data_IF_448252370393
#
_entry.id   IF_448252370393
#
_cell.length_a   1.000
_cell.length_b   1.000
_cell.length_c   1.000
_cell.angle_alpha   90.00
_cell.angle_beta   90.00
_cell.angle_gamma   90.00
#
_symmetry.space_group_name_H-M   'P 1'
#
loop_
_entity.id
_entity.type
_entity.pdbx_description
1 polymer ?
#
# COMPACT_ATOMS: atom_id res chain seq x y z
N UNK A 1 20.81 7.52 16.58
CA UNK A 1 19.87 6.30 17.63
C UNK A 1 18.14 6.40 17.27
N UNK A 2 17.78 7.38 17.11
CA UNK A 2 16.63 7.86 16.42
C UNK A 2 16.93 7.15 14.95
N UNK A 3 17.49 7.22 13.89
CA UNK A 3 17.50 6.78 12.55
C UNK A 3 17.66 5.19 12.79
N UNK A 4 18.30 4.72 13.37
CA UNK A 4 17.55 3.28 13.62
C UNK A 4 16.31 2.95 13.56
N UNK A 5 16.28 3.28 14.59
CA UNK A 5 14.41 3.23 15.28
C UNK A 5 13.31 3.58 13.37
N UNK A 6 13.78 4.83 12.91
CA UNK A 6 13.33 4.86 11.58
C UNK A 6 13.16 4.23 10.66
N UNK A 7 14.47 3.27 10.11
CA UNK A 7 14.65 2.77 8.97
C UNK A 7 13.69 1.42 9.58
N UNK A 8 13.80 0.63 11.07
CA UNK A 8 13.41 -0.61 11.09
C UNK A 8 11.99 0.09 11.30
N UNK A 9 10.97 0.67 11.64
CA UNK A 9 9.86 1.17 11.30
C UNK A 9 9.44 1.58 10.10
N UNK A 10 10.11 2.18 9.21
CA UNK A 10 9.71 2.19 7.77
C UNK A 10 9.86 0.84 6.91
N UNK A 11 10.78 0.00 7.44
CA UNK A 11 11.11 -1.52 6.62
C UNK A 11 9.54 -2.31 7.51
N UNK A 12 9.76 -2.38 8.21
CA UNK A 12 8.65 -2.84 9.43
C UNK A 12 6.94 -2.97 8.34
N UNK A 13 6.48 -1.71 8.37
CA UNK A 13 5.33 -1.14 7.88
C UNK A 13 5.22 -1.24 6.47
N UNK A 14 6.44 -0.80 5.93
CA UNK A 14 6.52 -1.22 4.41
C UNK A 14 6.46 -3.54 4.07
N UNK A 15 7.24 -3.44 5.13
CA UNK A 15 7.20 -5.34 4.41
C UNK A 15 6.35 -5.68 4.85
N UNK A 16 5.37 -5.18 5.84
CA UNK A 16 3.65 -5.83 6.09
C UNK A 16 2.64 -6.02 5.25
N UNK A 17 2.97 -5.12 4.02
CA UNK A 17 1.84 -5.30 2.98
C UNK A 17 2.14 -6.53 2.11
N UNK A 18 3.61 -6.52 2.03
CA UNK A 18 4.47 -7.86 1.24
C UNK A 18 3.79 -8.65 1.00
N UNK A 19 3.34 -9.51 2.14
CA UNK A 19 2.70 -10.92 2.46
C UNK A 19 0.98 -10.62 1.74
N UNK A 20 0.35 -9.63 2.11
CA UNK A 20 -0.92 -9.59 1.81
C UNK A 20 -0.87 -8.94 0.10
N UNK A 21 0.10 -8.41 -0.33
CA UNK A 21 0.08 -8.12 -1.83
C UNK A 21 0.09 -9.39 -2.45
N UNK A 22 1.41 -10.50 -2.36
CA UNK A 22 2.15 -11.56 -2.98
C UNK A 22 0.46 -12.78 -2.53
N UNK A 23 0.27 -13.06 -1.60
CA UNK A 23 -1.16 -13.65 -1.22
C UNK A 23 -2.23 -13.02 -2.11
N UNK A 24 -2.72 -12.25 -2.23
CA UNK A 24 -3.77 -11.30 -3.45
C UNK A 24 -3.23 -11.74 -5.01
N UNK A 25 -2.03 -11.85 -5.18
CA UNK A 25 -1.09 -11.91 -6.58
C UNK A 25 -2.02 -13.80 -6.73
N UNK A 26 -1.17 -14.56 -5.74
CA UNK A 26 -1.24 -15.95 -6.02
C UNK A 26 -2.48 -16.22 -6.22
N UNK A 27 -3.37 -15.95 -5.61
CA UNK A 27 -4.66 -16.48 -4.99
C UNK A 27 -5.90 -16.31 -5.86
N UNK A 28 -5.21 -14.24 -6.41
CA UNK A 28 -6.60 -13.66 -6.86
C UNK A 28 -8.02 -13.33 -6.28
N UNK A 29 -7.60 -14.18 -5.19
CA UNK A 29 -8.66 -13.83 -4.29
C UNK A 29 -8.50 -12.63 -3.68
N UNK A 30 -9.83 -11.62 -3.99
CA UNK A 30 -10.14 -10.36 -3.74
C UNK A 30 -11.61 -9.53 -2.64
N UNK A 31 -12.44 -11.27 -2.20
CA UNK A 31 -13.44 -11.30 -1.98
C UNK A 31 -13.64 -10.60 -0.40
N UNK A 32 -12.33 -10.69 0.62
CA UNK A 32 -11.94 -10.00 1.82
C UNK A 32 -11.49 -9.15 1.92
N UNK A 33 -11.08 -8.32 0.95
CA UNK A 33 -10.71 -6.86 0.58
C UNK A 33 -11.76 -6.05 0.25
N UNK A 34 -11.50 -4.80 1.30
CA UNK A 34 -13.01 -3.77 1.60
C UNK A 34 -11.99 -2.72 0.17
N UNK A 35 -12.82 -2.60 -0.46
CA UNK A 35 -12.40 -1.34 -1.42
C UNK A 35 -12.62 -0.13 -1.19
N UNK A 36 -13.18 0.04 -0.24
CA UNK A 36 -13.29 1.17 0.71
C UNK A 36 -12.17 1.81 1.39
N UNK A 37 -12.10 0.82 1.75
CA UNK A 37 -10.53 0.75 2.82
C UNK A 37 -9.15 1.12 2.20
N UNK A 38 -9.48 0.28 1.33
CA UNK A 38 -8.21 0.47 0.41
C UNK A 38 -7.71 1.58 -0.28
N UNK A 39 -8.77 2.27 -0.83
CA UNK A 39 -9.19 3.24 -1.72
C UNK A 39 -8.39 4.42 -1.01
N UNK A 40 -9.23 4.73 0.65
CA UNK A 40 -8.95 5.57 1.66
C UNK A 40 -7.28 5.64 1.96
N UNK A 41 -7.14 4.14 2.23
CA UNK A 41 -5.48 3.76 2.57
C UNK A 41 -4.81 4.55 1.46
N UNK A 42 -5.17 4.09 0.07
CA UNK A 42 -4.29 4.73 -0.62
C UNK A 42 -3.59 6.06 -0.77
N UNK A 43 -5.11 6.35 -1.15
CA UNK A 43 -5.20 8.22 -0.78
C UNK A 43 -3.94 8.45 -0.09
N UNK A 44 -4.34 8.46 1.49
CA UNK A 44 -3.56 8.82 2.39
C UNK A 44 -1.88 8.33 1.85
N UNK A 45 -2.09 7.33 1.97
CA UNK A 45 -0.15 7.37 1.63
C UNK A 45 0.19 8.08 0.54
N UNK A 46 -0.15 8.10 -0.72
CA UNK A 46 -0.26 9.11 -1.94
C UNK A 46 0.09 10.68 -0.85
N UNK A 47 -0.59 11.00 -0.03
CA UNK A 47 -0.91 12.48 0.84
C UNK A 47 0.81 12.40 1.44
N UNK A 48 1.08 11.26 1.78
CA UNK A 48 2.18 10.77 2.97
C UNK A 48 3.31 10.80 2.13
N UNK A 49 3.15 10.46 0.72
CA UNK A 49 4.30 11.02 0.17
C UNK A 49 4.69 12.52 -0.57
N UNK A 50 3.55 12.93 -1.05
CA UNK A 50 3.66 14.24 -1.28
C UNK A 50 4.20 15.07 -0.14
N UNK A 51 3.27 14.79 1.42
CA UNK A 51 4.10 15.20 2.65
C UNK A 51 5.43 15.44 2.75
N UNK A 52 5.84 13.93 2.58
CA UNK A 52 7.80 13.72 2.59
C UNK A 52 8.39 14.51 2.01
N UNK A 53 7.79 14.42 0.40
CA UNK A 53 8.91 15.63 -0.52
C UNK A 53 8.80 16.60 0.12
N UNK A 54 7.86 17.59 0.35
CA UNK A 54 7.22 18.94 0.57
C UNK A 54 8.91 19.32 1.89
N UNK A 55 8.45 18.01 2.87
CA UNK A 55 9.45 18.04 4.04
C UNK A 55 10.95 17.77 3.85
N UNK A 56 11.09 17.55 2.65
CA UNK A 56 12.41 17.02 2.16
C UNK A 56 12.96 15.99 3.10
N UNK A 57 11.97 14.81 3.20
CA UNK A 57 12.20 13.74 4.34
C UNK A 57 12.61 12.35 3.15
N UNK A 58 13.37 12.24 3.42
CA UNK A 58 14.44 11.04 2.59
C UNK A 58 13.75 9.86 2.75
N UNK A 59 13.75 9.20 4.36
CA UNK A 59 13.21 7.87 4.81
C UNK A 59 11.88 7.90 4.67
N UNK A 60 10.80 8.96 4.97
CA UNK A 60 9.40 9.03 5.06
C UNK A 60 8.65 8.78 3.60
N UNK A 61 9.68 9.44 3.02
CA UNK A 61 9.33 9.62 1.19
C UNK A 61 9.45 8.32 0.81
N UNK A 62 10.50 7.88 0.99
CA UNK A 62 11.07 6.48 0.69
C UNK A 62 10.20 5.10 1.06
N UNK A 63 9.64 5.00 2.36
CA UNK A 63 9.28 4.29 2.83
C UNK A 63 7.47 4.29 2.07
N UNK A 64 6.91 5.24 1.85
CA UNK A 64 5.59 5.58 1.36
C UNK A 64 5.44 5.49 -0.16
N UNK A 65 6.39 5.57 -0.54
CA UNK A 65 6.47 5.74 -2.29
C UNK A 65 6.77 3.96 -2.66
N UNK A 66 6.91 3.15 -1.12
CA UNK A 66 7.11 1.66 -1.69
C UNK A 66 5.78 1.08 -0.87
N UNK A 67 4.91 1.61 -0.17
CA UNK A 67 4.05 0.92 0.50
C UNK A 67 2.98 1.21 -0.43
N UNK A 68 2.67 2.75 -1.38
CA UNK A 68 1.63 3.36 -2.32
C UNK A 68 2.28 1.97 -3.73
N UNK A 69 2.93 2.14 -4.26
CA UNK A 69 3.04 1.03 -5.25
C UNK A 69 2.53 -0.21 -5.09
N UNK A 70 2.77 -0.75 -3.95
CA UNK A 70 2.05 -2.47 -3.24
C UNK A 70 0.54 -2.17 -2.86
N UNK A 71 0.09 -0.75 -2.54
CA UNK A 71 -1.34 -0.42 -2.52
C UNK A 71 -2.04 -0.42 -3.52
N UNK A 72 -1.51 0.53 -4.44
CA UNK A 72 -1.96 0.81 -6.03
C UNK A 72 -1.94 -1.02 -6.49
N UNK A 73 -0.96 -2.06 -6.40
CA UNK A 73 -1.24 -3.43 -6.74
C UNK A 73 -2.35 -3.90 -6.33
N UNK A 74 -2.36 -4.07 -5.12
CA UNK A 74 -3.84 -4.57 -4.39
C UNK A 74 -5.28 -3.87 -4.59
N UNK A 75 -5.10 -2.50 -4.61
CA UNK A 75 -6.49 -1.98 -5.42
C UNK A 75 -6.77 -1.95 -6.97
N UNK A 76 -5.58 -2.23 -7.84
CA UNK A 76 -5.97 -1.93 -8.89
C UNK A 76 -6.08 -4.27 -9.36
N UNK A 77 -5.68 -5.18 -8.35
CA UNK A 77 -6.56 -6.53 -8.37
C UNK A 77 -7.97 -6.28 -7.98
N UNK A 78 -8.30 -5.58 -7.01
CA UNK A 78 -9.53 -5.42 -6.04
C UNK A 78 -10.32 -4.89 -7.37
N UNK A 79 -10.25 -3.76 -8.06
CA UNK A 79 -11.30 -3.29 -8.82
C UNK A 79 -10.65 -3.84 -10.44
N UNK A 80 -10.14 -4.67 -10.36
CA UNK A 80 -10.53 -5.80 -11.78
C UNK A 80 -11.45 -7.26 -11.42
N UNK A 81 -10.95 -7.75 -9.94
CA UNK A 81 -11.59 -8.62 -10.40
C UNK A 81 -12.93 -8.73 -9.36
N UNK A 82 -13.20 -7.36 -8.61
CA UNK A 82 -14.91 -7.31 -8.05
C UNK A 82 -15.79 -6.94 -9.26
N UNK A 83 -15.20 -6.50 -10.61
CA UNK A 83 -16.07 -5.97 -11.68
C UNK A 83 -16.55 -7.00 -12.56
N UNK A 84 -15.51 -8.26 -12.46
CA UNK A 84 -16.04 -9.62 -12.95
C UNK A 84 -17.35 -10.60 -12.04
N UNK A 85 -17.18 -10.45 -10.76
CA UNK A 85 -18.62 -10.86 -10.61
C UNK A 85 -19.91 -10.01 -10.43
N UNK A 86 -19.82 -8.54 -11.04
CA UNK A 86 -21.26 -8.13 -10.99
C UNK A 86 -21.54 -7.68 -12.43
N UNK A 87 -20.73 -8.63 -13.32
CA UNK A 87 -21.43 -8.60 -14.84
C UNK A 87 -22.33 -10.22 -15.09
N UNK A 88 -22.37 -10.89 -14.05
CA UNK A 88 -23.30 -12.22 -14.15
C UNK A 88 -24.82 -12.09 -13.39
#
# INVERSE_FOLDING_TARGET
>A
MTDFIGYLAAGLTTLSFLPQALHTFRTRDVSGISLGMYALFTTGVALWVAYGALMASGPLLAANVVTLSLALAILGMKLRYSRASRKG
#
